data_IF_710455349331
#
_entry.id   IF_710455349331
#
_cell.length_a   1.000
_cell.length_b   1.000
_cell.length_c   1.000
_cell.angle_alpha   90.00
_cell.angle_beta   90.00
_cell.angle_gamma   90.00
#
_symmetry.space_group_name_H-M   'P 1'
#
loop_
_entity.id
_entity.type
_entity.pdbx_description
1 polymer ?
#
# COMPACT_ATOMS: atom_id res chain seq x y z
N UNK A 1 -2.86 10.18 16.70
CA UNK A 1 -1.47 10.98 15.55
C UNK A 1 -2.27 11.31 14.66
N UNK A 2 -0.98 9.98 13.93
CA UNK A 2 -1.12 9.67 12.52
C UNK A 2 -2.09 10.10 11.51
N UNK A 3 -3.75 9.11 11.69
CA UNK A 3 -4.97 9.58 11.64
C UNK A 3 -5.51 11.01 11.92
N UNK A 4 -5.05 11.73 12.48
CA UNK A 4 -5.56 12.86 13.33
C UNK A 4 -5.17 13.80 12.09
N UNK A 5 -3.51 14.27 12.40
CA UNK A 5 -2.53 14.98 11.88
C UNK A 5 -2.14 14.71 10.16
N UNK A 6 -2.12 13.23 9.96
CA UNK A 6 -1.80 13.04 8.70
C UNK A 6 0.29 13.03 8.61
N UNK A 7 0.47 12.51 7.43
CA UNK A 7 1.65 12.54 7.45
C UNK A 7 2.75 13.64 7.82
N UNK A 8 2.27 14.99 7.37
CA UNK A 8 2.91 15.67 7.00
C UNK A 8 2.65 16.65 8.80
N UNK A 9 1.96 16.20 9.67
CA UNK A 9 1.76 16.53 10.67
C UNK A 9 2.51 15.91 11.77
N UNK A 10 2.71 14.92 11.80
CA UNK A 10 3.81 14.04 12.07
C UNK A 10 5.35 14.21 12.47
N UNK A 11 5.15 14.53 13.48
CA UNK A 11 6.77 15.09 14.25
C UNK A 11 7.43 14.42 15.55
N UNK A 12 8.14 14.31 15.23
CA UNK A 12 8.70 13.66 17.05
C UNK A 12 8.46 14.35 18.21
N UNK A 13 8.51 16.26 17.79
CA UNK A 13 7.92 16.69 18.87
C UNK A 13 6.65 16.92 19.17
N UNK A 14 5.68 16.80 17.99
CA UNK A 14 4.17 16.54 18.06
C UNK A 14 3.66 15.76 18.98
N UNK A 15 4.78 14.28 18.84
CA UNK A 15 4.12 13.13 19.57
C UNK A 15 4.89 13.02 20.77
N UNK A 16 5.91 13.38 21.39
CA UNK A 16 6.45 14.52 22.81
C UNK A 16 5.36 15.11 23.19
N UNK A 17 4.92 15.36 22.73
CA UNK A 17 3.68 16.62 23.60
C UNK A 17 1.92 16.02 23.55
N UNK A 18 2.08 14.89 22.81
CA UNK A 18 0.93 14.11 23.07
C UNK A 18 1.15 13.38 23.64
N UNK A 19 2.13 12.51 23.95
CA UNK A 19 2.64 11.59 24.81
C UNK A 19 3.22 12.31 26.44
N UNK A 20 2.49 13.58 26.89
CA UNK A 20 3.24 14.16 27.65
C UNK A 20 4.58 13.64 28.31
N UNK A 21 5.54 13.74 27.24
CA UNK A 21 6.94 13.54 27.90
C UNK A 21 7.82 14.87 26.90
N UNK A 22 9.14 15.17 27.26
CA UNK A 22 10.31 16.03 26.60
C UNK A 22 10.81 15.45 25.25
N UNK A 23 10.59 16.04 24.00
CA UNK A 23 11.17 15.70 22.83
C UNK A 23 12.38 14.50 23.36
N UNK A 24 13.66 14.88 23.96
CA UNK A 24 14.91 14.41 23.92
C UNK A 24 14.68 12.50 24.07
N UNK A 25 13.28 12.60 25.29
CA UNK A 25 12.89 11.61 25.53
C UNK A 25 12.81 10.29 24.19
N UNK A 26 12.04 11.12 23.04
CA UNK A 26 11.67 10.10 22.18
C UNK A 26 13.19 10.08 21.12
N UNK A 27 14.16 11.53 20.97
CA UNK A 27 15.72 11.02 20.49
C UNK A 27 16.20 9.92 20.59
N UNK A 28 15.96 9.81 21.97
CA UNK A 28 16.79 8.07 22.47
C UNK A 28 16.37 6.74 22.20
N UNK A 29 14.99 6.81 21.54
CA UNK A 29 14.32 6.40 20.83
C UNK A 29 14.68 6.17 18.84
N UNK A 30 14.69 7.26 18.51
CA UNK A 30 14.19 7.26 17.35
C UNK A 30 15.10 8.41 17.08
N UNK A 31 16.35 8.64 16.31
CA UNK A 31 16.82 9.44 16.09
C UNK A 31 16.68 10.48 14.74
N UNK A 32 15.65 10.45 14.34
CA UNK A 32 15.03 11.45 13.34
C UNK A 32 13.21 10.42 13.38
N UNK A 33 13.25 11.53 11.87
CA UNK A 33 11.50 11.26 11.65
C UNK A 33 11.46 10.12 10.70
N UNK A 34 12.63 9.74 10.04
CA UNK A 34 12.75 8.44 9.14
C UNK A 34 12.93 7.18 9.99
N UNK A 35 13.44 7.29 11.55
CA UNK A 35 13.62 6.55 11.80
C UNK A 35 11.92 5.83 12.52
N UNK A 36 11.60 6.94 12.89
CA UNK A 36 9.71 6.63 13.22
C UNK A 36 9.42 6.01 12.42
N UNK A 37 9.23 6.73 11.16
CA UNK A 37 8.86 6.42 9.69
C UNK A 37 8.87 4.46 9.56
N UNK A 38 10.35 4.11 9.80
CA UNK A 38 11.09 2.53 9.57
C UNK A 38 9.96 1.76 10.41
N UNK A 39 10.02 2.35 11.68
CA UNK A 39 9.43 1.58 12.56
C UNK A 39 8.10 1.23 12.61
N UNK A 40 7.06 2.31 12.35
CA UNK A 40 5.70 2.67 11.74
C UNK A 40 5.82 1.61 10.45
N UNK A 41 6.23 1.31 9.44
CA UNK A 41 6.07 1.08 8.63
C UNK A 41 6.17 -1.05 8.78
N UNK A 42 7.35 -1.04 10.01
CA UNK A 42 7.66 -2.05 10.19
C UNK A 42 6.84 -3.08 11.18
N UNK A 43 5.68 -2.01 12.12
CA UNK A 43 4.27 -2.27 13.30
C UNK A 43 3.11 -2.77 12.26
N UNK A 44 3.10 -1.36 11.39
CA UNK A 44 1.94 -2.52 10.31
C UNK A 44 2.40 -3.32 9.21
N UNK A 45 3.65 -3.64 8.88
CA UNK A 45 3.63 -5.17 8.81
C UNK A 45 3.90 -6.02 10.00
N UNK A 46 4.60 -6.23 10.97
CA UNK A 46 3.42 -7.24 11.90
C UNK A 46 2.46 -7.21 11.93
N UNK A 47 1.64 -5.99 12.34
CA UNK A 47 -0.19 -6.57 12.18
C UNK A 47 -0.75 -6.98 11.26
N UNK A 48 -0.36 -7.15 9.96
CA UNK A 48 -0.63 -7.34 8.68
C UNK A 48 -0.05 -8.78 8.61
N UNK A 49 0.81 -9.32 8.85
CA UNK A 49 1.42 -10.70 8.76
C UNK A 49 0.65 -11.32 10.39
N UNK A 50 0.37 -10.98 11.62
CA UNK A 50 -0.32 -11.84 12.73
C UNK A 50 -1.95 -12.14 11.79
N UNK A 51 -2.68 -11.14 10.99
CA UNK A 51 -3.28 -12.09 10.07
C UNK A 51 -3.36 -12.41 8.98
N UNK A 52 -2.42 -12.54 8.48
CA UNK A 52 -2.50 -13.54 7.64
C UNK A 52 -2.60 -14.87 7.84
N UNK A 53 -3.80 -15.81 6.88
CA UNK A 53 -3.48 -16.88 6.72
C UNK A 53 -2.56 -17.73 5.86
N UNK A 54 -2.93 -19.03 5.83
CA UNK A 54 -1.86 -20.04 4.79
C UNK A 54 -1.95 -19.39 3.80
N UNK A 55 -0.85 -18.72 2.70
CA UNK A 55 -1.09 -18.23 1.15
C UNK A 55 -2.31 -19.57 0.64
N UNK A 56 -2.80 -19.11 -0.37
CA UNK A 56 -3.33 -20.08 -1.35
C UNK A 56 -2.55 -20.74 -2.11
N UNK A 57 -2.73 -22.58 -2.87
CA UNK A 57 -1.76 -23.22 -3.26
C UNK A 57 -1.86 -22.65 -4.84
N UNK A 58 -3.00 -21.87 -5.11
CA UNK A 58 -2.50 -21.14 -7.17
C UNK A 58 -2.44 -19.79 -6.47
N UNK A 59 -1.08 -19.80 -7.07
CA UNK A 59 0.22 -18.38 -7.17
C UNK A 59 -0.65 -17.23 -7.97
N UNK A 60 -1.70 -16.84 -8.58
CA UNK A 60 -2.19 -15.56 -9.11
C UNK A 60 -3.29 -15.47 -8.27
N UNK A 61 -3.95 -16.16 -7.13
CA UNK A 61 -4.51 -16.20 -6.24
C UNK A 61 -4.00 -16.15 -5.04
N UNK A 62 -2.60 -16.34 -4.84
CA UNK A 62 -2.35 -15.73 -3.37
C UNK A 62 -1.70 -14.60 -3.77
N UNK A 63 -1.10 -14.23 -4.88
CA UNK A 63 -0.78 -13.12 -4.83
C UNK A 63 -1.99 -11.82 -4.71
N UNK A 64 -2.68 -12.35 -5.20
CA UNK A 64 -3.79 -11.45 -5.38
C UNK A 64 -4.45 -11.02 -3.71
N UNK A 65 -4.68 -12.63 -2.90
CA UNK A 65 -5.18 -12.23 -1.23
C UNK A 65 -4.16 -11.23 -0.90
N UNK A 66 -2.89 -11.72 -1.12
CA UNK A 66 -1.71 -10.65 -0.21
C UNK A 66 -1.58 -9.25 -0.76
N UNK A 67 -2.24 -8.51 -2.05
CA UNK A 67 -2.40 -7.43 -2.16
C UNK A 67 -3.60 -6.84 -1.88
N UNK A 68 -4.81 -7.59 -1.80
CA UNK A 68 -5.71 -7.12 -1.52
C UNK A 68 -5.64 -7.02 0.28
N UNK A 69 -4.90 -8.30 1.08
CA UNK A 69 -4.61 -7.64 2.45
C UNK A 69 -3.80 -6.27 2.74
N UNK A 70 -2.40 -6.40 1.71
CA UNK A 70 -1.94 -5.04 1.47
C UNK A 70 -2.76 -3.55 1.36
N UNK A 71 -3.27 -3.41 0.67
CA UNK A 71 -4.67 -2.46 0.65
C UNK A 71 -5.21 -2.39 1.41
N UNK A 72 -6.20 -3.13 1.85
CA UNK A 72 -6.98 -2.89 3.34
C UNK A 72 -6.30 -2.30 4.46
N UNK A 73 -5.03 -3.34 5.21
CA UNK A 73 -3.79 -2.75 5.92
C UNK A 73 -3.87 -1.50 5.91
N UNK A 74 -3.24 -0.36 4.65
CA UNK A 74 -2.87 0.76 4.33
C UNK A 74 -4.04 1.45 4.69
N UNK A 75 -5.13 1.25 3.94
CA UNK A 75 -6.50 1.87 4.22
C UNK A 75 -6.73 1.98 5.62
N UNK A 76 -6.39 1.78 6.61
CA UNK A 76 -6.83 1.59 8.00
C UNK A 76 -5.85 2.70 8.72
N UNK A 77 -5.27 3.67 8.02
CA UNK A 77 -4.67 4.80 8.41
C UNK A 77 -4.14 5.49 7.26
N UNK A 78 -4.52 6.88 8.00
CA UNK A 78 -4.58 8.16 7.11
C UNK A 78 -2.61 8.28 6.27
N UNK A 79 -2.53 8.69 5.52
CA UNK A 79 -1.44 8.46 4.61
C UNK A 79 -0.70 7.36 4.81
N UNK A 80 -0.83 6.21 5.00
CA UNK A 80 -0.36 4.76 5.57
C UNK A 80 0.27 4.62 4.13
N UNK A 81 -0.33 4.25 3.15
CA UNK A 81 0.42 4.27 1.90
C UNK A 81 1.88 4.95 1.71
N UNK A 82 1.62 6.19 1.93
CA UNK A 82 3.07 7.20 1.64
C UNK A 82 4.05 6.34 3.10
N UNK A 83 3.19 6.04 4.34
CA UNK A 83 4.50 5.72 5.50
C UNK A 83 4.92 4.43 4.71
N UNK A 84 4.17 3.30 4.42
CA UNK A 84 4.60 2.39 4.11
C UNK A 84 5.71 2.44 2.48
N UNK A 85 5.79 3.35 1.77
CA UNK A 85 6.07 3.14 0.84
C UNK A 85 7.72 3.84 1.00
N UNK A 86 8.76 2.87 0.50
CA UNK A 86 10.03 3.37 0.89
C UNK A 86 10.86 3.46 2.45
N UNK A 87 10.18 2.94 3.17
CA UNK A 87 10.92 2.59 4.35
C UNK A 87 11.62 1.57 4.48
N UNK A 88 13.06 1.64 5.51
CA UNK A 88 13.52 0.01 5.87
C UNK A 88 13.03 -0.30 6.98
N UNK A 89 12.42 -1.54 6.72
CA UNK A 89 12.22 -2.33 7.74
C UNK A 89 13.28 -2.83 8.79
N UNK A 90 12.68 -2.94 10.09
CA UNK A 90 14.08 -2.49 11.49
C UNK A 90 14.38 -3.66 11.94
N UNK A 91 13.66 -4.83 11.98
CA UNK A 91 13.41 -6.05 11.98
C UNK A 91 13.50 -7.08 10.82
N UNK A 92 13.35 -8.48 11.38
CA UNK A 92 12.64 -9.69 10.00
C UNK A 92 11.54 -10.62 10.18
N UNK A 93 10.78 -9.09 10.89
CA UNK A 93 9.41 -10.13 10.82
C UNK A 93 8.37 -10.06 9.19
N UNK A 94 9.23 -9.06 7.94
CA UNK A 94 8.77 -9.96 6.61
C UNK A 94 9.08 -10.99 6.18
N UNK A 95 10.25 -11.56 7.00
CA UNK A 95 11.13 -12.57 6.50
C UNK A 95 10.05 -13.98 6.21
N UNK A 96 8.89 -14.38 6.93
CA UNK A 96 8.50 -15.48 7.14
C UNK A 96 7.44 -15.23 5.78
N UNK A 97 6.77 -14.30 5.78
CA UNK A 97 5.43 -13.89 5.09
C UNK A 97 6.30 -13.65 3.59
N UNK A 98 7.35 -13.11 3.33
CA UNK A 98 8.20 -13.10 2.37
C UNK A 98 8.59 -14.51 1.64
N UNK A 99 9.37 -15.20 2.91
CA UNK A 99 9.78 -16.58 2.06
C UNK A 99 8.34 -17.20 1.54
N UNK A 100 6.91 -17.65 2.31
CA UNK A 100 6.06 -17.88 2.01
C UNK A 100 5.34 -17.84 0.44
N UNK A 101 5.44 -16.73 0.45
CA UNK A 101 4.96 -15.96 -0.87
C UNK A 101 6.00 -15.90 -2.15
N UNK A 102 7.24 -16.28 -1.94
CA UNK A 102 8.44 -16.59 -2.89
C UNK A 102 8.07 -18.36 -3.09
N UNK A 103 7.89 -19.33 -2.25
CA UNK A 103 7.51 -20.50 -2.22
C UNK A 103 6.24 -21.21 -3.41
N UNK A 104 5.87 -20.03 -2.89
CA UNK A 104 4.19 -20.48 -3.84
C UNK A 104 4.51 -20.11 -5.23
N UNK A 105 5.04 -18.71 -5.69
CA UNK A 105 5.46 -18.49 -6.82
C UNK A 105 6.58 -19.16 -7.30
N UNK A 106 7.57 -20.25 -6.44
CA UNK A 106 8.79 -21.11 -7.43
C UNK A 106 7.70 -22.45 -7.28
N UNK A 107 7.02 -22.80 -6.46
CA UNK A 107 6.06 -24.21 -6.77
C UNK A 107 5.34 -24.12 -8.14
N UNK A 108 5.18 -22.99 -8.30
CA UNK A 108 4.28 -22.71 -9.49
C UNK A 108 5.15 -22.71 -11.06
N UNK A 109 6.45 -22.81 -10.35
CA UNK A 109 7.88 -22.82 -11.92
C UNK A 109 8.39 -21.64 -12.15
N UNK A 110 8.03 -20.62 -11.48
CA UNK A 110 8.80 -19.47 -11.41
C UNK A 110 10.64 -19.36 -11.01
N UNK A 111 11.16 -19.17 -11.62
CA UNK A 111 12.44 -18.52 -11.03
C UNK A 111 12.90 -17.89 -9.79
N UNK A 112 13.32 -17.68 -8.82
CA UNK A 112 13.56 -16.73 -7.39
C UNK A 112 13.54 -15.17 -8.45
N UNK A 113 14.09 -15.27 -9.15
CA UNK A 113 14.38 -14.00 -9.81
C UNK A 113 12.81 -13.71 -10.08
N UNK A 114 12.43 -14.02 -11.24
CA UNK A 114 11.24 -13.97 -11.66
C UNK A 114 9.64 -13.76 -10.49
N UNK A 115 10.07 -14.77 -9.55
CA UNK A 115 9.46 -14.73 -8.63
C UNK A 115 9.09 -13.34 -7.63
N UNK A 116 10.22 -12.44 -7.45
CA UNK A 116 11.18 -11.27 -6.96
C UNK A 116 10.41 -9.92 -7.54
N UNK A 117 10.37 -10.18 -9.03
CA UNK A 117 9.55 -9.58 -9.93
C UNK A 117 8.44 -9.33 -10.02
N UNK A 118 8.02 -10.23 -9.92
CA UNK A 118 6.36 -10.63 -10.09
C UNK A 118 5.59 -9.41 -8.96
N UNK A 119 6.17 -10.39 -7.55
CA UNK A 119 5.99 -9.73 -6.23
C UNK A 119 6.32 -7.96 -6.35
N UNK A 120 7.40 -7.60 -6.95
CA UNK A 120 7.63 -6.10 -6.93
C UNK A 120 6.24 -5.71 -7.61
N UNK A 121 6.23 -6.13 -8.77
CA UNK A 121 5.52 -5.51 -9.85
C UNK A 121 4.24 -4.97 -9.07
N UNK A 122 3.29 -6.33 -8.56
CA UNK A 122 2.16 -6.40 -7.83
C UNK A 122 1.86 -5.21 -6.81
N UNK A 123 3.29 -5.30 -6.20
CA UNK A 123 3.57 -4.24 -4.70
C UNK A 123 3.69 -2.92 -5.14
N UNK A 124 4.31 -2.77 -6.50
CA UNK A 124 4.21 -1.13 -6.55
C UNK A 124 3.36 -0.84 -7.02
N UNK A 125 2.10 -1.66 -8.17
CA UNK A 125 1.07 -1.09 -8.38
C UNK A 125 0.12 -0.86 -7.19
N UNK A 126 0.16 -2.05 -6.47
CA UNK A 126 -0.66 -1.76 -4.87
C UNK A 126 -0.43 -0.55 -4.22
N UNK A 127 0.64 0.36 -3.72
CA UNK A 127 1.67 1.22 -3.14
C UNK A 127 0.63 2.55 -4.01
N UNK A 128 1.24 2.15 -5.51
CA UNK A 128 1.03 3.50 -5.84
C UNK A 128 -0.71 3.61 -5.84
N UNK A 129 -1.09 2.99 -6.51
CA UNK A 129 -2.99 3.06 -6.44
C UNK A 129 -3.82 3.48 -5.19
N UNK A 130 -2.97 3.06 -3.57
CA UNK A 130 -3.41 3.11 -2.81
C UNK A 130 -3.21 4.59 -2.51
N UNK A 131 -2.31 5.31 -2.88
CA UNK A 131 -2.10 6.70 -2.51
C UNK A 131 -2.63 7.61 -3.35
N UNK A 132 -3.24 6.96 -4.72
CA UNK A 132 -3.75 7.97 -5.33
C UNK A 132 -5.25 7.47 -4.77
N UNK A 133 -5.77 6.69 -4.13
CA UNK A 133 -6.93 6.31 -3.48
C UNK A 133 -7.03 7.25 -2.15
N UNK A 134 -6.05 7.16 -1.53
CA UNK A 134 -6.03 8.33 0.01
C UNK A 134 -5.98 9.50 -0.13
N UNK A 135 -5.21 10.09 -1.45
CA UNK A 135 -5.15 10.97 -1.91
C UNK A 135 -6.69 11.75 -2.57
N UNK A 136 -7.31 10.99 -3.25
CA UNK A 136 -8.65 11.10 -4.09
C UNK A 136 -10.01 11.05 -3.44
N UNK A 137 -10.00 10.04 -2.28
CA UNK A 137 -10.99 9.93 -1.18
C UNK A 137 -11.39 10.63 -0.19
N UNK A 138 -12.24 10.08 0.40
CA UNK A 138 -12.51 10.97 1.82
C UNK A 138 -11.55 10.57 2.79
N UNK A 139 -11.32 11.51 3.34
CA UNK A 139 -10.65 11.64 4.62
C UNK A 139 -11.47 11.35 5.56
N UNK A 140 -10.96 9.84 6.12
CA UNK A 140 -11.62 8.80 7.20
C UNK A 140 -11.73 8.89 8.16
N UNK A 141 -10.66 10.49 9.00
CA UNK A 141 -11.01 10.74 10.22
C UNK A 141 -11.73 11.76 10.45
N UNK A 142 -11.53 13.05 8.97
CA UNK A 142 -11.94 14.54 9.43
C UNK A 142 -13.43 14.42 8.50
N UNK A 143 -13.73 13.46 7.70
CA UNK A 143 -15.10 13.40 7.24
C UNK A 143 -15.09 14.19 5.54
N UNK A 144 -13.65 15.02 5.35
CA UNK A 144 -14.00 15.69 4.31
C UNK A 144 -14.30 15.18 2.99
N UNK A 145 -14.98 15.97 2.51
CA UNK A 145 -15.31 15.47 1.01
C UNK A 145 -14.36 15.40 0.12
N UNK A 146 -14.45 13.94 -0.47
CA UNK A 146 -12.95 13.20 -1.12
C UNK A 146 -13.25 14.28 -2.70
N UNK A 147 -12.10 14.56 -3.89
CA UNK A 147 -12.01 14.91 -5.46
C UNK A 147 -13.69 15.04 -5.65
N UNK A 148 -13.80 16.47 -5.59
CA UNK A 148 -15.43 16.49 -6.17
C UNK A 148 -15.40 16.34 -7.72
N UNK A 149 -15.52 15.53 -8.23
CA UNK A 149 -15.87 14.80 -9.74
C UNK A 149 -17.06 15.58 -10.55
N UNK A 150 -17.98 16.34 -9.89
CA UNK A 150 -19.19 17.30 -10.06
C UNK A 150 -18.08 18.28 -10.97
N UNK A 151 -17.99 19.09 -9.95
CA UNK A 151 -16.81 20.44 -10.19
C UNK A 151 -15.84 19.99 -11.25
N UNK A 152 -15.35 18.87 -11.16
CA UNK A 152 -13.93 18.21 -11.90
C UNK A 152 -14.99 18.47 -14.07
N UNK A 153 -16.19 17.77 -13.98
CA UNK A 153 -16.81 17.10 -14.76
C UNK A 153 -16.90 18.85 -15.72
N UNK A 154 -17.75 19.63 -14.95
CA UNK A 154 -17.68 21.15 -15.43
C UNK A 154 -16.88 21.92 -15.83
N UNK A 155 -15.41 21.85 -14.82
CA UNK A 155 -14.04 22.41 -15.43
C UNK A 155 -13.60 21.46 -16.75
N UNK A 156 -14.24 20.69 -17.28
CA UNK A 156 -13.52 19.62 -18.27
C UNK A 156 -14.75 19.53 -19.11
N UNK A 157 -15.96 20.44 -19.47
CA UNK A 157 -17.05 20.11 -20.31
C UNK A 157 -16.74 19.50 -21.67
N UNK A 158 -15.91 20.35 -22.66
CA UNK A 158 -15.14 20.63 -23.44
C UNK A 158 -14.37 19.22 -23.39
N UNK A 159 -14.11 18.46 -23.24
CA UNK A 159 -13.53 17.09 -22.71
C UNK A 159 -13.89 15.78 -22.77
N UNK A 160 -15.39 15.17 -23.55
CA UNK A 160 -16.01 14.68 -22.77
C UNK A 160 -15.74 13.17 -22.14
N UNK A 161 -13.93 12.65 -23.19
CA UNK A 161 -13.36 11.79 -22.66
C UNK A 161 -13.08 11.70 -21.17
N UNK A 162 -12.03 12.78 -20.77
CA UNK A 162 -11.39 13.25 -19.89
C UNK A 162 -12.25 12.99 -18.73
N UNK A 163 -13.99 14.00 -19.02
CA UNK A 163 -15.33 13.84 -17.99
C UNK A 163 -15.18 12.42 -17.65
N UNK A 164 -16.17 11.37 -18.86
CA UNK A 164 -16.22 9.97 -18.36
C UNK A 164 -14.90 9.29 -17.99
N UNK A 165 -13.87 9.54 -18.40
CA UNK A 165 -12.25 8.51 -17.26
C UNK A 165 -12.17 9.17 -16.02
N UNK A 166 -12.82 10.50 -15.27
CA UNK A 166 -13.00 10.61 -14.19
C UNK A 166 -13.90 9.79 -13.42
N UNK A 167 -15.18 10.14 -13.92
CA UNK A 167 -16.03 9.02 -13.30
C UNK A 167 -15.51 7.76 -12.91
N UNK A 168 -14.74 7.37 -13.89
CA UNK A 168 -14.14 5.62 -14.00
C UNK A 168 -13.32 5.70 -12.99
N UNK A 169 -12.17 6.56 -13.02
CA UNK A 169 -10.91 5.74 -12.39
C UNK A 169 -11.77 6.44 -11.08
N UNK A 170 -12.12 8.04 -10.61
CA UNK A 170 -12.29 8.24 -9.29
C UNK A 170 -13.27 7.37 -8.47
N UNK A 171 -14.57 7.18 -9.08
CA UNK A 171 -15.73 6.78 -8.36
C UNK A 171 -16.18 5.63 -7.71
N UNK A 172 -15.04 4.44 -7.99
CA UNK A 172 -15.15 3.19 -7.63
C UNK A 172 -13.83 2.23 -7.77
N UNK A 173 -13.03 2.75 -6.35
CA UNK A 173 -11.56 2.38 -6.11
C UNK A 173 -11.60 1.01 -5.50
N UNK A 174 -12.40 0.14 -4.92
CA UNK A 174 -12.72 -1.37 -5.24
C UNK A 174 -12.77 -1.91 -6.88
N UNK A 175 -13.45 -1.54 -7.58
CA UNK A 175 -13.89 -2.39 -8.87
C UNK A 175 -12.27 -1.72 -9.50
N UNK A 176 -11.96 -0.48 -9.82
CA UNK A 176 -10.59 -0.27 -10.10
C UNK A 176 -9.42 -0.59 -9.46
N UNK A 177 -9.27 -0.99 -8.36
CA UNK A 177 -8.00 -1.86 -8.06
C UNK A 177 -8.12 -3.59 -7.98
N UNK A 178 -9.11 -3.88 -8.08
CA UNK A 178 -9.96 -5.68 -8.53
C UNK A 178 -9.35 -5.50 -10.15
N UNK A 179 -9.75 -4.72 -11.24
CA UNK A 179 -9.38 -4.89 -12.24
C UNK A 179 -8.48 -4.54 -12.74
N UNK A 180 -7.60 -3.50 -12.19
CA UNK A 180 -5.78 -2.92 -12.10
C UNK A 180 -4.83 -4.37 -12.06
N UNK A 181 -5.32 -5.32 -10.92
CA UNK A 181 -4.78 -6.19 -9.88
C UNK A 181 -4.52 -7.32 -10.49
N UNK A 182 -5.91 -7.77 -11.21
CA UNK A 182 -6.44 -8.95 -12.26
C UNK A 182 -5.52 -8.72 -13.67
N UNK A 183 -5.16 -7.28 -14.34
CA UNK A 183 -4.17 -6.50 -15.34
C UNK A 183 -2.88 -7.22 -14.95
N UNK A 184 -2.59 -6.51 -13.90
CA UNK A 184 -1.37 -7.29 -13.58
C UNK A 184 -0.41 -8.71 -13.13
N UNK A 185 -1.18 -9.26 -12.34
CA UNK A 185 -1.64 -10.93 -13.00
C UNK A 185 -1.64 -11.84 -13.93
N UNK A 186 -2.41 -10.88 -14.87
CA UNK A 186 -2.55 -11.40 -16.22
C UNK A 186 -0.83 -11.33 -17.06
N UNK A 187 -0.48 -10.22 -16.68
CA UNK A 187 0.51 -9.44 -17.33
C UNK A 187 1.93 -10.10 -16.73
N UNK A 188 2.07 -10.40 -15.42
CA UNK A 188 2.69 -11.62 -14.78
C UNK A 188 2.91 -13.14 -15.54
N UNK A 189 1.83 -13.45 -15.48
CA UNK A 189 0.99 -14.82 -15.84
C UNK A 189 2.41 -14.97 -17.70
N UNK A 190 1.96 -14.22 -18.24
CA UNK A 190 2.44 -14.34 -19.54
C UNK A 190 3.61 -13.78 -20.11
N UNK A 191 4.25 -12.85 -19.22
CA UNK A 191 5.56 -12.08 -19.44
C UNK A 191 6.25 -12.35 -18.35
N UNK A 192 6.43 -13.13 -17.16
CA UNK A 192 7.51 -13.87 -16.14
C UNK A 192 7.59 -15.31 -16.20
N UNK A 193 7.11 -15.90 -16.39
CA UNK A 193 6.87 -17.33 -15.48
C UNK A 193 7.44 -17.86 -17.05
N UNK A 194 8.86 -18.84 -16.84
CA UNK A 194 9.48 -19.56 -17.07
C UNK A 194 10.28 -18.94 -18.58
N UNK A 195 10.49 -17.66 -18.58
CA UNK A 195 11.18 -17.03 -19.58
C UNK A 195 12.78 -17.16 -19.70
N UNK A 196 13.23 -17.85 -18.47
CA UNK A 196 14.65 -18.30 -18.60
C UNK A 196 15.06 -19.58 -18.35
N UNK A 197 13.99 -20.78 -18.26
CA UNK A 197 13.86 -21.89 -18.27
C UNK A 197 14.39 -22.25 -19.13
#
# INVERSE_FOLDING_TARGET
MLNEVGLEGLTLRAIAKELDVKAPALYWHFKDKQALLDEMATEMLRRMAAELTHPPEDWRESLAVSMRGLREHLLRYRDGAKVFSGTHFTDTSYAAPMEAQMRVLTEAGFTPAEAARARLTAYSYTIGYVIEEQVMGPDPVRGAEGYDLAARAERLAEYPLAVAAGWEVFQDHDRGFEEGLATIIAGIDVTMRGKHA
#
